data_IF_408917029272
#
_entry.id   IF_408917029272
#
_cell.length_a   1.000
_cell.length_b   1.000
_cell.length_c   1.000
_cell.angle_alpha   90.00
_cell.angle_beta   90.00
_cell.angle_gamma   90.00
#
_symmetry.space_group_name_H-M   'P 1'
#
loop_
_entity.id
_entity.type
_entity.pdbx_description
1 polymer ?
#
# COMPACT_ATOMS: atom_id res chain seq x y z
N UNK A 1 1.22 -1.28 -23.70
CA UNK A 1 0.13 -0.51 -23.11
C UNK A 1 0.58 0.18 -21.86
N UNK A 2 1.59 0.83 -22.12
CA UNK A 2 2.38 1.81 -21.00
C UNK A 2 1.21 2.93 -20.20
N UNK A 3 0.22 3.47 -20.16
CA UNK A 3 -0.69 3.95 -19.46
C UNK A 3 -1.76 3.14 -19.42
N UNK A 4 -2.29 2.30 -19.44
CA UNK A 4 -3.16 1.13 -18.60
C UNK A 4 -2.48 0.69 -17.83
N UNK A 5 -1.40 0.32 -17.93
CA UNK A 5 -0.31 -0.16 -16.79
C UNK A 5 0.12 0.76 -15.37
N UNK A 6 0.27 2.61 -16.20
CA UNK A 6 0.40 3.62 -14.80
C UNK A 6 -0.64 3.50 -14.27
N UNK A 7 -1.91 3.72 -14.94
CA UNK A 7 -3.45 3.99 -13.97
C UNK A 7 -3.62 2.81 -13.56
N UNK A 8 -3.59 1.98 -13.58
CA UNK A 8 -3.57 0.41 -12.59
C UNK A 8 -3.00 0.42 -11.38
N UNK A 9 -1.58 1.09 -11.78
CA UNK A 9 -0.54 1.54 -10.29
C UNK A 9 -0.97 2.37 -9.47
N UNK A 10 -1.84 3.37 -10.17
CA UNK A 10 -2.51 4.81 -9.52
C UNK A 10 -3.47 4.04 -8.59
N UNK A 11 -4.29 3.24 -8.99
CA UNK A 11 -5.90 2.96 -8.62
C UNK A 11 -4.87 2.05 -7.37
N UNK A 12 -4.62 1.11 -7.43
CA UNK A 12 -4.13 0.33 -6.42
C UNK A 12 -3.28 1.14 -5.21
N UNK A 13 -2.43 1.77 -6.00
CA UNK A 13 -1.96 3.35 -4.36
C UNK A 13 -3.21 3.60 -3.68
N UNK A 14 -3.85 4.32 -4.75
CA UNK A 14 -4.66 4.87 -4.24
C UNK A 14 -5.58 4.04 -2.96
N UNK A 15 -6.42 2.94 -3.36
CA UNK A 15 -6.89 1.72 -2.25
C UNK A 15 -6.00 1.74 -1.02
N UNK A 16 -4.40 1.23 -1.30
CA UNK A 16 -3.69 1.11 -0.28
C UNK A 16 -3.69 2.14 0.56
N UNK A 17 -3.53 3.84 0.03
CA UNK A 17 -3.37 4.59 0.67
C UNK A 17 -4.56 5.19 1.45
N UNK A 18 -5.90 4.94 1.06
CA UNK A 18 -7.10 4.63 1.70
C UNK A 18 -6.96 4.10 3.05
N UNK A 19 -6.34 2.41 2.35
CA UNK A 19 -7.23 1.64 3.66
C UNK A 19 -5.66 1.51 5.21
N UNK A 20 -4.82 1.95 4.53
CA UNK A 20 -3.68 2.49 5.68
C UNK A 20 -3.75 4.07 6.24
N UNK A 21 -4.58 4.47 5.66
CA UNK A 21 -4.61 6.27 6.37
C UNK A 21 -4.95 6.01 7.78
N UNK A 22 -6.16 5.66 8.04
CA UNK A 22 -6.58 5.31 9.34
C UNK A 22 -6.15 4.38 10.26
N UNK A 23 -5.45 3.18 9.63
CA UNK A 23 -4.73 2.36 11.10
C UNK A 23 -3.73 1.40 9.55
N UNK A 24 -2.83 1.48 10.03
CA UNK A 24 -1.59 0.43 9.65
C UNK A 24 -2.38 -0.68 8.87
N UNK A 25 -2.33 -1.60 8.03
CA UNK A 25 -2.48 -2.66 7.55
C UNK A 25 -1.49 -3.75 7.31
N UNK A 26 -1.98 -4.99 7.51
CA UNK A 26 -0.67 -6.32 7.21
C UNK A 26 -0.98 -6.15 6.00
N UNK A 27 0.19 -7.13 4.99
CA UNK A 27 -0.27 -7.49 3.63
C UNK A 27 -1.35 -8.54 3.78
N UNK A 28 -1.88 -9.24 4.51
CA UNK A 28 -2.84 -10.03 4.44
C UNK A 28 -4.06 -9.19 4.37
N UNK A 29 -4.64 -8.20 4.89
CA UNK A 29 -5.73 -7.57 5.00
C UNK A 29 -5.59 -6.80 3.58
N UNK A 30 -4.12 -5.98 2.85
CA UNK A 30 -4.18 -5.48 1.57
C UNK A 30 -4.10 -6.34 0.54
N UNK A 31 -4.22 -7.60 0.75
CA UNK A 31 -3.62 -8.96 -0.90
C UNK A 31 -5.56 -9.12 -0.66
N UNK A 32 -6.29 -9.29 0.26
CA UNK A 32 -8.08 -9.73 0.37
C UNK A 32 -8.62 -8.69 -0.42
N UNK A 33 -8.16 -7.01 0.05
CA UNK A 33 -8.95 -5.92 -0.39
C UNK A 33 -8.90 -5.78 -1.77
N UNK A 34 -7.16 -6.33 -2.33
CA UNK A 34 -7.16 -5.41 -3.42
C UNK A 34 -6.97 -6.57 -4.47
N UNK A 35 -7.17 -8.46 -4.03
CA UNK A 35 -7.55 -9.16 -4.83
C UNK A 35 -6.09 -10.13 -5.46
N UNK A 36 -4.57 -8.86 -4.90
CA UNK A 36 -3.35 -8.95 -5.41
C UNK A 36 -2.82 -10.38 -4.06
N UNK A 37 -1.86 -11.59 -4.92
CA UNK A 37 -1.27 -12.25 -4.18
C UNK A 37 -0.12 -11.62 -3.49
N UNK A 38 0.11 -12.26 -2.52
CA UNK A 38 1.10 -11.78 -1.16
C UNK A 38 2.39 -11.34 -1.69
N UNK A 39 3.30 -12.31 -3.14
CA UNK A 39 4.49 -11.84 -3.63
C UNK A 39 3.82 -10.42 -4.21
N UNK A 40 3.23 -10.46 -4.95
CA UNK A 40 2.98 -9.18 -5.87
C UNK A 40 2.84 -7.93 -5.61
N UNK A 41 2.36 -8.23 -4.23
CA UNK A 41 1.70 -6.59 -3.14
C UNK A 41 3.10 -6.49 -2.57
N UNK A 42 3.39 -7.44 -2.47
CA UNK A 42 5.06 -7.69 -1.12
C UNK A 42 5.62 -6.50 -2.23
N UNK A 43 5.81 -6.50 -3.12
CA UNK A 43 6.86 -6.45 -4.14
C UNK A 43 6.62 -4.88 -4.10
N UNK A 44 5.22 -4.27 -4.43
CA UNK A 44 4.61 -3.10 -4.48
C UNK A 44 4.59 -2.26 -3.31
N UNK A 45 4.29 -2.90 -1.99
CA UNK A 45 4.56 -2.54 -0.77
C UNK A 45 5.53 -1.88 -0.47
N UNK A 46 6.53 -2.68 -0.59
CA UNK A 46 8.54 -2.69 -0.58
C UNK A 46 8.99 -1.44 -1.39
N UNK A 47 8.29 -1.11 -2.81
CA UNK A 47 8.90 -0.07 -3.58
C UNK A 47 8.04 1.04 -2.96
N UNK A 48 6.52 1.16 -2.60
CA UNK A 48 6.48 2.21 -1.70
C UNK A 48 6.76 3.05 -0.57
N UNK A 49 7.36 1.69 0.26
CA UNK A 49 8.51 1.82 1.05
C UNK A 49 9.29 2.65 0.90
N UNK A 50 10.16 2.44 -0.22
CA UNK A 50 11.56 3.15 -0.96
C UNK A 50 10.81 4.71 -1.22
N UNK A 51 10.28 4.58 -1.66
CA UNK A 51 9.10 5.86 -2.37
C UNK A 51 8.91 6.92 -1.09
N UNK A 52 9.10 6.39 -0.33
CA UNK A 52 9.03 6.99 1.40
C UNK A 52 6.97 7.16 1.42
N UNK A 53 6.67 6.42 0.58
CA UNK A 53 5.12 6.70 0.57
C UNK A 53 4.67 5.50 1.99
N UNK A 54 4.76 4.66 2.12
CA UNK A 54 4.53 3.99 3.74
C UNK A 54 6.03 3.78 4.44
N UNK A 55 5.11 3.59 5.64
CA UNK A 55 6.38 3.17 6.70
C UNK A 55 6.11 1.39 6.87
N UNK A 56 7.07 0.58 6.74
CA UNK A 56 6.63 -0.29 7.10
C UNK A 56 7.24 -0.39 9.08
N UNK A 57 6.23 -0.98 10.23
CA UNK A 57 5.90 -1.01 11.29
C UNK A 57 5.62 -1.93 11.76
N UNK A 58 6.65 -2.86 12.12
CA UNK A 58 6.54 -4.46 12.47
C UNK A 58 6.06 -5.45 11.26
N UNK A 59 4.51 -6.01 11.39
CA UNK A 59 4.02 -6.40 10.41
C UNK A 59 2.87 -5.36 9.77
N UNK A 60 2.85 -4.24 9.67
CA UNK A 60 1.54 -3.02 9.31
C UNK A 60 2.42 -2.40 7.97
N UNK A 61 1.52 -1.65 7.32
CA UNK A 61 2.12 -0.74 6.25
C UNK A 61 1.38 0.16 6.85
N UNK A 62 1.96 1.90 7.11
CA UNK A 62 0.99 2.82 7.50
C UNK A 62 1.49 3.77 6.29
N UNK A 63 0.76 5.20 6.07
CA UNK A 63 1.01 5.83 5.47
C UNK A 63 1.97 6.89 6.21
N UNK A 64 2.91 7.35 5.42
CA UNK A 64 3.79 8.06 5.91
C UNK A 64 3.23 9.44 6.46
N UNK A 65 2.38 10.11 5.90
CA UNK A 65 1.75 11.05 6.22
C UNK A 65 0.23 11.14 6.42
N UNK A 66 -0.26 9.95 6.96
CA UNK A 66 -1.46 9.75 7.88
C UNK A 66 -1.30 10.07 8.89
N UNK A 67 -2.96 10.25 9.54
CA UNK A 67 -3.08 11.06 10.72
C UNK A 67 -2.15 10.82 11.63
N UNK A 68 -1.23 11.27 12.25
CA UNK A 68 -0.56 11.17 13.66
C UNK A 68 -1.64 10.54 14.70
N UNK A 69 -1.71 9.49 15.08
CA UNK A 69 -2.26 9.50 16.29
C UNK A 69 -1.36 10.09 17.35
N UNK A 70 -2.04 11.33 17.57
CA UNK A 70 -2.36 12.30 18.86
C UNK A 70 -2.46 11.48 19.97
#
# INVERSE_FOLDING_TARGET
NLFLKKNANNLLWNIIAVMTFKEGKTIEQLSKVTGFAHDNLKNFLDKLVKEEKLIKEADKYLLKNGPKSE
#
